data_IF_313001840680
#
_entry.id   IF_313001840680
#
_cell.length_a   1.000
_cell.length_b   1.000
_cell.length_c   1.000
_cell.angle_alpha   90.00
_cell.angle_beta   90.00
_cell.angle_gamma   90.00
#
_symmetry.space_group_name_H-M   'P 1'
#
loop_
_entity.id
_entity.type
_entity.pdbx_description
1 polymer ?
#
# COMPACT_ATOMS: atom_id res chain seq x y z
N UNK A 1 -1.30 8.41 -15.42
CA UNK A 1 -1.41 7.56 -14.14
C UNK A 1 0.06 6.65 -14.12
N UNK A 2 0.47 6.69 -12.50
CA UNK A 2 1.99 6.54 -11.96
C UNK A 2 1.26 5.02 -11.70
N UNK A 3 2.53 4.00 -10.86
CA UNK A 3 2.69 3.01 -10.66
C UNK A 3 3.36 2.38 -9.28
N UNK A 4 2.80 1.98 -8.79
CA UNK A 4 3.37 1.46 -7.61
C UNK A 4 3.98 -0.43 -7.86
N UNK A 5 4.83 -0.91 -7.79
CA UNK A 5 5.31 -2.25 -8.24
C UNK A 5 5.23 -2.67 -6.71
N UNK A 6 4.66 -4.30 -6.71
CA UNK A 6 4.91 -4.73 -5.37
C UNK A 6 5.31 -6.06 -5.85
N UNK A 7 6.29 -6.60 -5.43
CA UNK A 7 6.74 -7.98 -5.74
C UNK A 7 6.03 -9.08 -5.35
N UNK A 8 5.59 -9.85 -5.57
CA UNK A 8 4.63 -10.96 -4.58
C UNK A 8 5.73 -12.27 -4.00
N UNK A 9 4.98 -12.55 -2.56
CA UNK A 9 6.13 -13.23 -2.15
C UNK A 9 6.00 -12.52 -0.62
N UNK A 10 5.30 -13.58 -0.01
CA UNK A 10 5.04 -12.94 1.59
C UNK A 10 5.32 -14.41 2.52
N UNK A 11 5.63 -14.22 3.85
CA UNK A 11 5.35 -15.23 4.82
C UNK A 11 6.55 -15.88 4.70
N UNK A 12 8.07 -15.37 4.37
CA UNK A 12 9.16 -16.34 4.36
C UNK A 12 9.31 -17.15 5.52
N UNK A 13 9.86 -18.20 4.74
CA UNK A 13 10.01 -19.16 6.41
C UNK A 13 11.87 -18.94 6.75
N UNK A 14 12.97 -19.06 5.63
CA UNK A 14 14.41 -18.50 6.16
C UNK A 14 14.94 -17.12 5.13
N UNK A 15 16.28 -16.91 6.38
CA UNK A 15 16.50 -15.72 5.91
C UNK A 15 17.36 -15.99 4.06
N UNK A 16 17.50 -16.67 3.69
CA UNK A 16 17.75 -17.07 1.91
C UNK A 16 16.98 -16.48 1.31
N UNK A 17 15.47 -16.72 1.45
CA UNK A 17 14.16 -16.37 0.76
C UNK A 17 14.31 -14.80 1.19
N UNK A 18 14.36 -14.52 2.32
CA UNK A 18 14.52 -12.82 2.45
C UNK A 18 15.10 -12.39 1.44
N UNK A 19 16.38 -12.96 1.42
CA UNK A 19 17.32 -11.91 0.76
C UNK A 19 17.31 -12.05 -0.53
N UNK A 20 16.49 -13.23 -1.22
CA UNK A 20 15.88 -13.33 -2.68
C UNK A 20 15.11 -12.35 -3.03
N UNK A 21 14.23 -12.01 -1.84
CA UNK A 21 13.26 -11.26 -1.85
C UNK A 21 13.83 -9.73 -2.26
N UNK A 22 14.30 -9.26 -0.81
CA UNK A 22 15.34 -7.95 -1.63
C UNK A 22 16.06 -7.97 -2.85
N UNK A 23 16.62 -8.86 -3.06
CA UNK A 23 17.72 -8.78 -5.03
C UNK A 23 16.46 -8.75 -6.03
N UNK A 24 15.26 -9.26 -5.94
CA UNK A 24 14.05 -9.04 -6.87
C UNK A 24 13.74 -7.65 -6.92
N UNK A 25 13.74 -6.56 -5.63
CA UNK A 25 13.01 -5.84 -5.71
C UNK A 25 14.22 -5.02 -6.52
N UNK A 26 15.75 -4.89 -5.80
CA UNK A 26 17.00 -4.19 -6.55
C UNK A 26 16.97 -4.30 -8.16
N UNK A 27 16.84 -5.70 -8.32
CA UNK A 27 16.37 -5.68 -9.96
C UNK A 27 15.26 -5.07 -10.23
N UNK A 28 14.32 -4.73 -9.94
CA UNK A 28 13.10 -4.04 -10.31
C UNK A 28 13.23 -3.47 -10.46
N UNK A 29 14.38 -1.98 -9.18
CA UNK A 29 14.80 -0.76 -9.00
C UNK A 29 15.69 -0.57 -10.95
N UNK A 30 16.59 -1.45 -11.09
CA UNK A 30 18.03 -1.31 -11.98
C UNK A 30 16.91 -1.37 -12.98
N UNK A 31 15.70 -2.00 -13.37
CA UNK A 31 14.93 -1.82 -14.71
C UNK A 31 14.54 -0.97 -14.69
N UNK A 32 13.92 0.17 -13.85
CA UNK A 32 13.07 1.35 -13.59
C UNK A 32 14.00 2.85 -13.61
N UNK A 33 15.57 1.82 -13.26
CA UNK A 33 16.01 3.69 -13.65
C UNK A 33 16.61 3.48 -14.87
N UNK A 34 16.37 2.59 -16.13
CA UNK A 34 16.60 2.82 -17.45
C UNK A 34 15.91 3.64 -17.88
N UNK A 35 14.08 3.37 -17.32
CA UNK A 35 13.05 4.27 -17.75
C UNK A 35 13.17 5.59 -17.13
N UNK A 36 14.22 6.26 -16.09
CA UNK A 36 13.77 7.43 -15.97
C UNK A 36 12.40 8.25 -15.25
N UNK A 37 11.64 7.49 -14.73
CA UNK A 37 10.44 7.58 -14.87
C UNK A 37 10.08 7.99 -13.03
N UNK A 38 11.08 8.35 -12.24
CA UNK A 38 11.75 9.13 -11.04
C UNK A 38 10.15 8.58 -10.51
N UNK A 39 9.39 9.65 -9.42
CA UNK A 39 7.96 9.39 -8.80
C UNK A 39 7.48 8.76 -9.52
N UNK A 40 7.00 8.70 -10.80
CA UNK A 40 5.92 8.01 -11.47
C UNK A 40 6.27 6.88 -11.51
N UNK A 41 7.18 6.00 -10.76
CA UNK A 41 7.24 4.52 -10.56
C UNK A 41 8.17 4.44 -9.52
N UNK A 42 7.08 3.68 -8.54
CA UNK A 42 7.64 3.74 -6.99
C UNK A 42 7.63 1.80 -6.72
N UNK A 43 8.09 2.00 -5.82
CA UNK A 43 7.77 -0.08 -5.04
C UNK A 43 7.12 0.10 -3.53
N UNK A 44 6.05 -0.93 -3.58
CA UNK A 44 5.77 -1.46 -2.29
C UNK A 44 6.63 -2.69 -1.62
N UNK A 45 6.61 -2.47 -0.25
CA UNK A 45 7.40 -3.62 0.20
C UNK A 45 6.59 -4.05 1.66
N UNK A 46 6.58 -5.80 1.49
CA UNK A 46 5.61 -6.32 2.38
C UNK A 46 6.71 -7.05 3.68
N UNK A 47 6.79 -6.25 4.89
CA UNK A 47 8.02 -6.53 5.60
C UNK A 47 8.00 -8.16 5.94
N UNK A 48 7.08 -8.61 6.17
CA UNK A 48 7.20 -10.60 6.29
C UNK A 48 8.15 -11.11 4.93
N UNK A 49 7.85 -10.72 3.72
CA UNK A 49 8.83 -10.67 2.82
C UNK A 49 10.52 -10.84 2.98
N UNK A 50 10.75 -9.93 4.12
CA UNK A 50 11.97 -9.39 4.41
C UNK A 50 12.52 -10.23 5.71
N UNK A 51 11.73 -11.24 6.36
CA UNK A 51 11.71 -12.23 7.58
C UNK A 51 11.06 -11.07 8.82
N UNK A 52 10.63 -10.48 8.88
CA UNK A 52 9.84 -9.57 10.48
C UNK A 52 9.59 -11.12 11.25
N UNK A 53 8.90 -11.82 10.73
CA UNK A 53 8.08 -12.94 11.64
C UNK A 53 9.42 -13.90 11.87
N UNK A 54 10.50 -13.99 11.23
CA UNK A 54 11.47 -15.49 11.37
C UNK A 54 11.96 -15.57 12.63
N UNK A 55 11.85 -16.39 13.83
CA UNK A 55 12.51 -16.17 15.09
C UNK A 55 13.65 -15.80 15.29
N UNK A 56 14.51 -15.87 14.18
CA UNK A 56 16.15 -15.01 14.34
C UNK A 56 16.05 -13.80 13.14
N UNK A 57 14.91 -13.28 12.95
CA UNK A 57 15.00 -12.33 12.09
C UNK A 57 14.32 -10.87 12.67
N UNK A 58 13.13 -11.14 13.14
CA UNK A 58 12.39 -9.92 13.14
C UNK A 58 12.49 -8.38 12.52
N UNK A 59 12.09 -7.31 13.01
CA UNK A 59 12.39 -5.95 12.94
C UNK A 59 13.73 -5.73 12.16
N UNK A 60 14.75 -5.86 12.96
CA UNK A 60 16.28 -5.73 12.71
C UNK A 60 16.97 -5.99 11.38
N UNK A 61 16.16 -7.89 10.93
CA UNK A 61 16.32 -8.20 9.75
C UNK A 61 15.70 -7.84 9.08
N UNK A 62 14.24 -7.40 8.78
CA UNK A 62 13.28 -6.68 7.88
C UNK A 62 14.34 -5.37 7.76
N UNK A 63 14.55 -4.68 8.69
CA UNK A 63 15.15 -3.44 8.18
C UNK A 63 16.45 -3.40 7.41
N UNK A 64 17.40 -4.46 7.96
CA UNK A 64 18.72 -4.63 6.97
C UNK A 64 18.42 -5.04 6.18
N UNK A 65 17.63 -5.38 5.49
CA UNK A 65 17.01 -5.67 4.07
C UNK A 65 16.32 -4.92 3.38
N UNK A 66 15.33 -4.31 3.71
CA UNK A 66 14.27 -3.18 3.18
C UNK A 66 15.23 -1.77 2.44
N UNK A 67 16.58 -1.71 3.65
CA UNK A 67 17.34 -0.74 3.39
C UNK A 67 18.30 0.04 2.32
N UNK A 68 19.03 -1.46 1.92
CA UNK A 68 19.10 -1.01 0.41
C UNK A 68 18.25 -0.81 -0.70
N UNK A 69 16.91 -1.42 -0.43
CA UNK A 69 15.97 -0.72 -1.85
C UNK A 69 15.69 0.76 -1.60
N UNK A 70 15.42 0.93 -0.20
CA UNK A 70 15.07 2.46 0.03
C UNK A 70 16.09 3.21 -0.45
N UNK A 71 17.14 2.86 -0.18
CA UNK A 71 18.81 3.45 -0.77
C UNK A 71 18.53 3.91 -2.21
N UNK A 72 18.43 2.72 -3.21
CA UNK A 72 18.29 2.69 -4.20
C UNK A 72 17.32 2.86 -5.09
N UNK A 73 16.27 3.09 -4.64
CA UNK A 73 15.01 3.93 -5.03
C UNK A 73 15.05 5.31 -4.63
N UNK A 74 15.54 6.02 -3.39
CA UNK A 74 16.37 7.29 -3.82
C UNK A 74 17.56 7.61 -4.60
N UNK A 75 17.86 7.02 -4.54
CA UNK A 75 18.90 7.05 -5.67
C UNK A 75 18.79 7.38 -6.84
N UNK A 76 17.08 6.62 -7.54
CA UNK A 76 16.95 6.88 -8.46
C UNK A 76 15.59 8.24 -8.76
N UNK A 77 15.78 8.91 -7.98
CA UNK A 77 14.64 10.16 -7.74
C UNK A 77 13.32 9.69 -7.07
N UNK A 78 13.01 7.83 -6.67
CA UNK A 78 11.79 7.48 -6.42
C UNK A 78 11.09 6.98 -4.85
N UNK A 79 10.82 6.42 -4.51
CA UNK A 79 10.46 6.02 -3.05
C UNK A 79 10.13 4.71 -2.91
N UNK A 80 10.54 3.90 -1.38
CA UNK A 80 9.35 2.85 -1.30
C UNK A 80 8.38 3.14 -0.09
N UNK A 81 7.02 2.04 -0.37
CA UNK A 81 6.01 2.44 0.70
C UNK A 81 5.88 1.04 1.30
N UNK A 82 6.22 1.05 2.50
CA UNK A 82 5.82 -0.45 3.10
C UNK A 82 4.80 -0.53 3.49
N UNK A 83 4.22 -1.60 3.10
CA UNK A 83 3.01 -2.16 3.13
C UNK A 83 2.22 -2.38 4.91
N UNK A 84 1.13 -2.76 5.09
CA UNK A 84 0.53 -2.88 6.30
C UNK A 84 -0.25 -4.46 6.25
N UNK A 85 0.45 -5.26 7.20
CA UNK A 85 0.11 -6.59 7.01
C UNK A 85 -0.93 -6.74 8.04
N UNK A 86 -0.87 -8.04 8.97
CA UNK A 86 -1.65 -8.18 9.94
C UNK A 86 -1.61 -7.46 11.14
N UNK A 87 -2.60 -7.28 12.16
CA UNK A 87 -2.32 -6.51 13.53
C UNK A 87 -1.51 -6.33 14.34
N UNK A 88 -0.86 -7.99 14.45
CA UNK A 88 0.59 -8.33 15.48
C UNK A 88 2.00 -7.77 14.61
N UNK A 89 2.10 -7.19 12.92
CA UNK A 89 2.89 -6.79 12.94
C UNK A 89 3.27 -5.12 12.95
N UNK A 90 1.69 -4.47 13.04
CA UNK A 90 1.90 -3.03 12.87
C UNK A 90 2.69 -2.07 14.01
N UNK A 91 3.23 -2.66 15.16
CA UNK A 91 4.29 -2.16 16.02
C UNK A 91 5.55 -1.91 15.17
N UNK A 92 6.14 -3.37 14.87
CA UNK A 92 6.60 -3.74 14.38
C UNK A 92 7.61 -3.29 12.66
N UNK A 93 6.45 -2.96 12.04
CA UNK A 93 6.31 -2.19 10.66
C UNK A 93 6.55 -0.57 11.14
N UNK A 94 5.76 0.12 11.97
CA UNK A 94 6.43 1.33 11.99
C UNK A 94 6.91 1.79 13.16
N UNK A 95 7.83 0.90 14.02
CA UNK A 95 9.38 1.00 13.99
C UNK A 95 10.42 0.85 12.74
N UNK A 96 10.38 -0.24 12.09
CA UNK A 96 11.04 -0.12 10.60
C UNK A 96 10.94 1.43 9.99
N UNK A 97 9.73 1.68 9.93
CA UNK A 97 9.20 3.04 9.18
C UNK A 97 10.27 4.68 9.72
N UNK A 98 10.12 4.42 11.19
CA UNK A 98 10.43 4.89 12.17
C UNK A 98 12.39 5.19 11.47
N UNK A 99 12.78 4.26 11.66
CA UNK A 99 14.05 4.07 11.32
C UNK A 99 14.65 4.45 10.36
N UNK A 100 13.80 4.02 9.12
CA UNK A 100 14.04 4.48 7.45
C UNK A 100 13.99 5.70 7.39
N UNK A 101 12.60 6.38 8.07
CA UNK A 101 12.81 7.78 7.69
C UNK A 101 13.72 8.90 8.56
N UNK A 102 14.62 8.53 9.50
CA UNK A 102 15.61 9.28 9.62
C UNK A 102 16.41 9.43 8.62
N UNK A 103 16.56 8.84 7.58
CA UNK A 103 17.59 8.77 6.42
C UNK A 103 16.79 9.24 5.43
N UNK A 104 15.35 8.96 4.97
CA UNK A 104 14.64 8.64 4.14
C UNK A 104 13.42 8.80 4.13
N UNK A 105 13.08 10.46 5.03
CA UNK A 105 12.26 10.94 5.71
C UNK A 105 10.54 10.56 4.73
N UNK A 106 11.06 10.70 3.41
CA UNK A 106 9.51 10.26 2.01
C UNK A 106 8.96 8.91 2.13
N UNK A 107 10.23 7.65 3.02
CA UNK A 107 9.29 6.66 2.94
C UNK A 107 7.85 6.32 3.42
N UNK A 108 6.89 6.09 2.37
CA UNK A 108 5.57 5.77 2.34
C UNK A 108 5.16 4.84 3.47
N UNK A 109 4.23 5.09 4.37
CA UNK A 109 3.85 4.15 5.18
C UNK A 109 2.57 3.73 4.69
N UNK A 110 1.66 2.32 5.18
CA UNK A 110 0.18 2.10 4.93
C UNK A 110 -0.65 2.00 6.20
N UNK A 111 -2.03 2.20 6.43
CA UNK A 111 -2.59 2.29 7.48
C UNK A 111 -4.15 1.92 6.84
N UNK A 112 -4.50 0.89 7.42
CA UNK A 112 -5.60 0.10 7.55
C UNK A 112 -7.13 0.62 8.55
N UNK A 113 -7.77 1.23 8.10
CA UNK A 113 -8.46 2.11 8.95
C UNK A 113 -9.90 0.72 9.66
N UNK A 114 -9.61 -0.44 9.01
CA UNK A 114 -10.54 -1.51 10.00
C UNK A 114 -9.95 -1.21 11.22
N UNK A 115 -8.40 -1.37 11.45
CA UNK A 115 -7.74 -1.51 13.03
C UNK A 115 -8.88 -0.37 13.62
N UNK A 116 -8.85 -0.33 15.01
CA UNK A 116 -8.98 0.27 16.30
C UNK A 116 -8.11 1.49 16.21
N UNK A 117 -6.79 1.49 16.03
CA UNK A 117 -5.92 2.06 16.92
C UNK A 117 -5.51 3.24 15.35
N UNK A 118 -5.97 3.12 13.86
CA UNK A 118 -5.60 3.33 13.23
C UNK A 118 -5.56 5.02 12.96
N UNK A 119 -7.03 5.48 13.72
CA UNK A 119 -7.15 7.12 14.02
C UNK A 119 -5.94 7.36 14.31
N UNK A 120 -5.35 6.76 15.76
CA UNK A 120 -4.43 7.80 16.72
C UNK A 120 -2.66 7.04 15.79
N UNK A 121 -2.76 5.89 14.75
CA UNK A 121 -1.26 6.15 13.86
C UNK A 121 -1.49 7.49 12.87
N UNK A 122 -3.15 7.23 12.29
CA UNK A 122 -3.02 8.36 11.85
C UNK A 122 -2.56 9.96 11.79
N UNK A 123 -3.05 10.10 13.18
CA UNK A 123 -2.79 11.26 13.45
C UNK A 123 -0.98 11.66 13.76
N UNK A 124 -0.81 10.68 14.11
CA UNK A 124 1.15 10.35 14.75
C UNK A 124 1.69 10.62 13.32
N UNK A 125 1.12 10.00 12.28
CA UNK A 125 1.93 10.13 11.14
C UNK A 125 1.16 11.44 9.89
N UNK A 126 0.29 12.07 10.61
CA UNK A 126 -0.16 13.33 9.27
C UNK A 126 0.94 14.11 9.56
N UNK A 127 2.41 13.99 9.13
CA UNK A 127 3.33 15.43 9.33
C UNK A 127 3.61 15.85 8.12
N UNK A 128 4.55 17.03 7.80
CA UNK A 128 4.73 17.80 6.97
C UNK A 128 6.09 16.56 6.32
N UNK A 129 5.79 15.97 4.93
CA UNK A 129 6.68 14.94 4.42
C UNK A 129 6.13 13.66 4.15
N UNK A 130 5.54 13.66 5.32
CA UNK A 130 4.96 11.93 5.50
C UNK A 130 4.20 11.30 4.09
N UNK A 131 4.07 10.65 3.84
CA UNK A 131 3.51 9.59 2.77
C UNK A 131 2.66 8.86 3.33
N UNK A 132 1.40 8.86 3.82
CA UNK A 132 0.35 7.66 4.07
C UNK A 132 -0.57 7.20 3.15
N UNK A 133 -0.27 5.68 3.01
CA UNK A 133 -1.32 5.25 2.03
C UNK A 133 -2.78 4.49 3.19
N UNK A 134 -3.89 5.29 3.10
CA UNK A 134 -4.84 5.05 3.71
C UNK A 134 -5.95 3.68 2.78
N UNK A 135 -5.66 2.42 3.30
CA UNK A 135 -6.61 1.35 2.83
C UNK A 135 -7.74 0.99 3.89
N UNK A 136 -9.38 0.24 3.68
CA UNK A 136 -9.84 -0.07 4.14
C UNK A 136 -9.22 -1.24 5.12
N UNK A 137 -8.23 -2.32 4.73
CA UNK A 137 -7.59 -3.42 5.46
C UNK A 137 -8.14 -4.82 4.97
N UNK A 138 -7.47 -5.70 4.51
CA UNK A 138 -7.83 -7.14 4.01
C UNK A 138 -7.69 -8.00 4.61
N UNK A 139 -6.79 -8.16 5.98
CA UNK A 139 -6.95 -9.25 7.32
C UNK A 139 -8.20 -9.32 7.34
N UNK A 140 -7.76 -10.88 8.04
CA UNK A 140 -9.06 -11.50 9.18
C UNK A 140 -8.84 -11.32 10.30
N UNK A 141 -9.30 -10.10 10.71
CA UNK A 141 -8.81 -9.70 12.18
C UNK A 141 -9.90 -9.74 12.93
N UNK A 142 -9.88 -10.24 14.68
CA UNK A 142 -10.39 -10.23 16.00
C UNK A 142 -11.97 -8.59 15.79
N UNK A 143 -12.55 -8.76 16.49
CA UNK A 143 -13.26 -7.79 17.07
C UNK A 143 -12.76 -6.62 17.95
N UNK A 144 -11.69 -7.32 18.83
CA UNK A 144 -10.90 -6.62 19.60
C UNK A 144 -9.99 -5.87 19.21
N UNK A 145 -9.60 -5.81 18.22
CA UNK A 145 -8.30 -4.95 17.80
C UNK A 145 -8.95 -4.27 15.72
N UNK A 146 -10.25 -4.70 15.44
CA UNK A 146 -11.08 -4.27 14.31
C UNK A 146 -11.99 -4.26 14.32
N UNK A 147 -12.84 -3.01 13.72
CA UNK A 147 -13.99 -2.73 13.44
C UNK A 147 -14.24 -4.17 12.56
N UNK A 148 -16.01 -4.22 12.66
CA UNK A 148 -16.64 -5.28 12.31
C UNK A 148 -17.47 -4.51 10.76
N UNK A 149 -17.33 -5.27 10.24
CA UNK A 149 -18.60 -5.00 8.59
C UNK A 149 -18.37 -3.94 8.03
N UNK A 150 -19.03 -3.42 6.62
CA UNK A 150 -18.45 -2.08 5.40
C UNK A 150 -19.01 -1.19 6.49
N UNK A 151 -20.25 -0.91 7.33
CA UNK A 151 -20.37 0.53 7.60
C UNK A 151 -19.78 0.60 8.75
N UNK A 152 -18.85 -0.23 9.47
CA UNK A 152 -18.17 0.45 10.41
C UNK A 152 -16.86 0.62 10.01
N UNK A 153 -16.36 0.05 9.07
CA UNK A 153 -15.00 0.21 7.97
C UNK A 153 -14.75 1.42 7.22
N UNK A 154 -15.71 1.79 7.05
CA UNK A 154 -16.41 2.62 5.93
C UNK A 154 -16.27 4.55 6.53
N UNK A 155 -16.95 4.01 8.03
CA UNK A 155 -17.08 5.07 9.02
C UNK A 155 -15.32 5.76 9.27
N UNK A 156 -15.03 4.75 9.71
CA UNK A 156 -13.02 4.44 10.40
C UNK A 156 -12.46 5.30 9.33
N UNK A 157 -12.68 4.59 7.83
CA UNK A 157 -11.84 5.17 6.90
C UNK A 157 -11.94 6.54 6.92
N UNK A 158 -13.47 7.31 6.96
CA UNK A 158 -13.71 8.65 6.36
C UNK A 158 -13.15 9.31 7.94
N UNK A 159 -13.27 8.76 8.88
CA UNK A 159 -12.51 9.60 10.20
C UNK A 159 -10.58 9.65 9.66
N UNK A 160 -9.87 8.96 9.26
CA UNK A 160 -8.60 8.03 9.09
C UNK A 160 -8.36 9.36 7.80
N UNK A 161 -8.97 9.53 6.75
CA UNK A 161 -9.28 10.20 5.86
C UNK A 161 -9.05 11.47 5.98
N UNK A 162 -9.98 12.14 6.97
CA UNK A 162 -10.10 13.72 7.25
C UNK A 162 -8.97 14.42 8.51
N UNK A 163 -8.30 13.02 8.83
CA UNK A 163 -7.15 13.60 9.70
C UNK A 163 -6.06 13.67 8.49
N UNK A 164 -5.81 12.72 7.67
CA UNK A 164 -4.64 12.65 6.70
C UNK A 164 -4.31 13.94 5.67
N UNK A 165 -5.50 14.42 4.72
CA UNK A 165 -6.15 14.82 4.34
C UNK A 165 -6.34 16.91 4.80
N UNK A 166 -6.34 16.99 6.30
CA UNK A 166 -6.16 17.68 6.79
C UNK A 166 -4.58 18.33 7.53
N UNK A 167 -3.94 17.40 7.32
CA UNK A 167 -2.55 17.47 8.09
C UNK A 167 -1.31 17.67 6.87
N UNK A 168 -0.65 18.69 7.28
CA UNK A 168 0.12 18.53 5.85
C UNK A 168 1.08 17.80 5.59
N UNK A 169 0.58 16.42 5.57
CA UNK A 169 1.80 15.42 4.54
C UNK A 169 0.76 14.91 3.17
N UNK A 170 1.64 13.99 2.77
CA UNK A 170 1.22 13.44 1.34
C UNK A 170 0.26 12.44 1.30
N UNK A 171 -1.45 12.51 1.46
CA UNK A 171 -2.34 11.29 2.06
C UNK A 171 -2.30 10.56 0.47
N UNK A 172 -2.61 9.25 0.27
CA UNK A 172 -2.63 8.38 -0.64
C UNK A 172 -3.85 7.34 -0.26
N UNK A 173 -4.66 7.81 -1.07
CA UNK A 173 -6.23 7.16 -1.14
C UNK A 173 -5.95 6.33 -1.87
N UNK A 174 -6.01 4.97 -1.13
CA UNK A 174 -5.94 3.29 -1.43
C UNK A 174 -7.89 2.94 -1.21
N UNK A 175 -8.26 3.69 -2.52
CA UNK A 175 -9.93 2.98 -2.69
C UNK A 175 -10.27 3.09 -4.10
N UNK A 176 -11.41 1.84 -4.16
CA UNK A 176 -12.51 1.67 -5.35
C UNK A 176 -13.47 2.10 -5.13
N UNK A 177 -13.81 2.39 -3.71
CA UNK A 177 -15.11 3.46 -3.63
C UNK A 177 -15.60 4.12 -4.06
N UNK A 178 -16.98 4.53 -5.08
CA UNK A 178 -17.25 6.44 -5.71
C UNK A 178 -17.53 6.69 -4.38
N UNK A 179 -17.89 6.31 -3.52
CA UNK A 179 -18.16 7.76 -1.79
C UNK A 179 -16.80 8.26 -1.38
N UNK A 180 -15.89 6.97 -1.00
CA UNK A 180 -14.49 7.63 -0.65
C UNK A 180 -13.77 8.43 -1.24
N UNK A 181 -13.68 7.98 -2.43
CA UNK A 181 -13.10 9.12 -3.53
C UNK A 181 -13.72 10.07 -3.91
N UNK A 182 -15.42 10.59 -4.24
CA UNK A 182 -16.04 12.00 -3.84
C UNK A 182 -15.33 12.46 -2.60
N UNK A 183 -15.64 11.56 -1.37
CA UNK A 183 -15.16 12.45 -0.30
C UNK A 183 -13.49 13.08 -0.14
N UNK A 184 -12.72 12.35 -0.78
CA UNK A 184 -11.45 13.30 -0.53
C UNK A 184 -11.24 13.98 -1.48
N UNK A 185 -11.98 13.73 -2.67
CA UNK A 185 -12.00 15.45 -3.63
C UNK A 185 -12.56 16.58 -2.44
N UNK A 186 -13.61 16.30 -1.99
CA UNK A 186 -14.40 17.13 -1.31
C UNK A 186 -13.22 17.61 0.13
N UNK A 187 -12.55 17.16 0.53
CA UNK A 187 -11.78 17.30 1.76
C UNK A 187 -10.44 18.00 1.19
N UNK A 188 -10.30 17.41 -0.46
CA UNK A 188 -8.76 18.05 -0.59
C UNK A 188 -9.51 19.17 -1.58
N UNK A 189 -10.75 19.94 -1.19
CA UNK A 189 -11.52 21.13 -1.55
C UNK A 189 -11.19 22.06 -0.57
N UNK A 190 -12.15 21.52 0.77
CA UNK A 190 -12.01 22.28 2.01
C UNK A 190 -11.05 22.39 2.36
N UNK A 191 -9.78 21.58 2.41
CA UNK A 191 -8.15 22.00 2.79
C UNK A 191 -7.43 22.57 1.89
N UNK A 192 -7.97 23.59 0.77
CA UNK A 192 -6.93 23.70 -0.42
C UNK A 192 -6.09 22.94 -0.34
N UNK A 193 -5.73 21.52 -0.68
CA UNK A 193 -4.57 21.09 -1.17
C UNK A 193 -4.60 21.29 -2.77
N UNK A 194 -3.21 21.25 -3.02
CA UNK A 194 -3.06 21.42 -4.49
C UNK A 194 -3.19 19.76 -5.35
N UNK A 195 -2.99 20.05 -6.07
CA UNK A 195 -3.85 19.02 -7.17
C UNK A 195 -2.32 17.58 -6.84
N UNK A 196 -1.14 18.33 -6.78
CA UNK A 196 -0.08 17.58 -6.75
C UNK A 196 0.57 17.01 -5.44
N UNK A 197 -0.58 17.35 -4.17
CA UNK A 197 -0.23 17.02 -2.74
C UNK A 197 -0.81 16.11 -2.11
N UNK A 198 -1.65 15.43 -3.06
CA UNK A 198 -2.25 13.87 -3.11
C UNK A 198 -2.18 13.31 -3.85
N UNK A 199 -2.67 11.92 -4.07
CA UNK A 199 -3.02 11.18 -4.97
C UNK A 199 -4.24 10.09 -4.60
N UNK A 200 -4.86 9.64 -5.50
CA UNK A 200 -5.39 8.27 -5.41
C UNK A 200 -4.83 7.22 -6.10
N UNK A 201 -5.10 5.79 -5.09
CA UNK A 201 -4.42 4.51 -5.51
C UNK A 201 -5.44 3.38 -5.89
N UNK A 202 -5.49 2.81 -6.91
CA UNK A 202 -6.20 1.79 -7.15
C UNK A 202 -5.66 0.50 -7.82
N UNK A 203 -6.36 -0.65 -7.45
CA UNK A 203 -5.34 -1.98 -7.98
C UNK A 203 -5.18 -1.93 -9.60
N UNK A 204 -4.61 -2.24 -9.95
CA UNK A 204 -4.19 -2.51 -11.66
C UNK A 204 -5.31 -3.55 -12.16
N UNK A 205 -6.13 -3.40 -13.00
CA UNK A 205 -7.05 -3.79 -13.67
C UNK A 205 -8.14 -3.49 -13.12
N UNK A 206 -8.68 -2.96 -11.71
CA UNK A 206 -9.87 -2.40 -11.11
C UNK A 206 -10.55 -1.25 -11.83
N UNK A 207 -11.52 -1.44 -12.27
CA UNK A 207 -12.24 -0.30 -12.49
C UNK A 207 -11.25 0.92 -13.75
N UNK A 208 -10.78 0.35 -14.46
CA UNK A 208 -9.32 1.55 -15.16
C UNK A 208 -10.00 2.33 -16.39
N UNK A 209 -11.62 2.68 -16.33
CA UNK A 209 -12.23 3.76 -16.85
C UNK A 209 -12.30 4.86 -16.03
N UNK A 210 -12.46 4.10 -14.71
CA UNK A 210 -12.15 5.50 -13.60
C UNK A 210 -10.80 5.45 -13.53
N UNK A 211 -9.89 5.30 -13.70
CA UNK A 211 -8.82 5.30 -13.34
C UNK A 211 -8.31 6.34 -14.26
N UNK A 212 -9.02 6.29 -15.27
CA UNK A 212 -8.47 7.06 -16.94
C UNK A 212 -9.52 8.29 -16.56
N UNK A 213 -10.49 8.24 -16.00
CA UNK A 213 -11.48 9.54 -15.69
C UNK A 213 -10.93 10.00 -14.67
N UNK A 214 -10.35 9.83 -13.99
CA UNK A 214 -10.00 10.62 -12.55
C UNK A 214 -8.27 11.63 -13.26
N UNK A 215 -7.56 10.78 -13.84
CA UNK A 215 -6.01 11.12 -14.35
C UNK A 215 -6.58 12.32 -15.35
N UNK A 216 -7.20 11.91 -15.92
CA UNK A 216 -8.20 12.98 -17.06
C UNK A 216 -8.57 14.09 -16.30
N UNK A 217 -9.66 13.87 -15.63
CA UNK A 217 -9.48 15.34 -14.79
C UNK A 217 -8.90 15.89 -14.00
N UNK A 218 -7.42 15.55 -14.16
CA UNK A 218 -6.05 16.23 -13.02
C UNK A 218 -6.01 16.00 -11.79
N UNK A 219 -6.74 14.80 -11.63
CA UNK A 219 -6.29 13.62 -10.04
C UNK A 219 -4.98 12.90 -10.16
N UNK A 220 -3.73 13.33 -9.42
CA UNK A 220 -2.90 12.15 -9.45
C UNK A 220 -3.90 10.62 -9.34
N UNK A 221 -3.17 9.30 -10.06
CA UNK A 221 -3.59 8.16 -9.59
C UNK A 221 -2.60 7.49 -10.05
N UNK A 222 -2.49 6.73 -8.83
CA UNK A 222 -1.06 5.21 -9.00
C UNK A 222 -2.34 4.42 -9.17
N UNK A 223 -1.49 3.17 -9.96
CA UNK A 223 -2.02 1.92 -10.17
C UNK A 223 -1.09 1.32 -9.30
N UNK A 224 -1.58 0.14 -8.30
CA UNK A 224 -0.89 -0.55 -7.74
C UNK A 224 -0.79 -1.91 -8.57
N UNK A 225 0.30 -2.13 -8.67
CA UNK A 225 0.46 -3.37 -9.50
C UNK A 225 1.15 -4.88 -9.42
N UNK A 226 0.59 -5.78 -8.79
CA UNK A 226 1.37 -6.77 -8.29
C UNK A 226 2.38 -7.64 -9.16
N UNK A 227 3.43 -7.95 -9.29
CA UNK A 227 3.96 -8.61 -10.05
C UNK A 227 5.26 -10.08 -9.12
N UNK A 228 5.36 -10.59 -9.95
CA UNK A 228 6.32 -12.23 -9.67
C UNK A 228 5.46 -13.62 -9.60
N UNK A 229 5.92 -14.75 -9.29
CA UNK A 229 5.28 -15.88 -9.44
C UNK A 229 4.62 -16.45 -8.14
N UNK A 230 4.55 -15.78 -7.34
CA UNK A 230 3.72 -16.19 -6.09
C UNK A 230 2.41 -15.47 -6.31
N UNK A 231 1.52 -15.18 -7.32
CA UNK A 231 0.37 -14.98 -7.64
C UNK A 231 -0.80 -15.53 -7.29
N UNK A 232 -0.39 -16.74 -6.69
CA UNK A 232 -1.92 -17.74 -6.85
C UNK A 232 -2.53 -16.78 -5.20
N UNK A 233 -2.02 -16.92 -3.96
CA UNK A 233 -2.37 -16.54 -2.75
C UNK A 233 -3.11 -15.10 -2.93
N UNK A 234 -2.19 -14.31 -3.25
CA UNK A 234 -2.94 -12.50 -3.95
C UNK A 234 -4.07 -12.72 -4.88
N UNK A 235 -4.59 -13.14 -5.82
CA UNK A 235 -5.08 -13.90 -6.33
C UNK A 235 -7.09 -14.31 -5.95
N UNK A 236 -6.35 -15.11 -5.04
CA UNK A 236 -7.36 -15.67 -4.23
C UNK A 236 -8.01 -15.02 -3.37
N UNK A 237 -7.13 -14.05 -2.70
CA UNK A 237 -7.74 -13.01 -1.49
C UNK A 237 -8.74 -12.12 -2.53
N UNK A 238 -8.10 -11.59 -3.70
CA UNK A 238 -8.83 -10.86 -4.79
C UNK A 238 -10.34 -11.02 -4.69
N UNK A 239 -10.16 -12.81 -5.29
CA UNK A 239 -11.49 -13.16 -5.39
C UNK A 239 -12.53 -13.36 -4.22
N UNK A 240 -12.03 -13.64 -3.04
CA UNK A 240 -13.09 -14.06 -1.59
C UNK A 240 -13.73 -12.49 -1.38
N UNK A 241 -12.88 -11.51 -1.88
CA UNK A 241 -13.56 -9.84 -1.71
C UNK A 241 -14.67 -9.63 -2.56
N UNK A 242 -14.76 -10.36 -3.73
CA UNK A 242 -15.78 -10.18 -4.98
C UNK A 242 -16.66 -11.33 -5.09
N UNK A 243 -17.50 -12.00 -4.52
CA UNK A 243 -18.19 -13.32 -5.11
C UNK A 243 -18.74 -13.05 -6.43
N UNK A 244 -18.80 -11.87 -7.08
CA UNK A 244 -19.35 -11.39 -8.68
C UNK A 244 -18.40 -12.44 -9.23
N UNK A 245 -16.81 -11.93 -9.45
CA UNK A 245 -15.88 -12.69 -9.48
C UNK A 245 -15.59 -14.06 -9.43
N UNK A 246 -15.95 -14.84 -8.66
CA UNK A 246 -15.49 -15.72 -8.32
C UNK A 246 -16.87 -16.79 -9.21
N UNK A 247 -18.05 -16.06 -9.41
CA UNK A 247 -19.08 -16.79 -10.13
C UNK A 247 -18.31 -16.36 -11.60
N UNK A 248 -18.03 -15.58 -11.97
CA UNK A 248 -17.15 -15.20 -13.49
C UNK A 248 -16.45 -16.27 -13.94
N UNK A 249 -15.63 -16.56 -12.31
CA UNK A 249 -14.12 -17.32 -12.89
C UNK A 249 -14.77 -19.18 -12.90
N UNK A 250 -15.60 -19.42 -12.12
CA UNK A 250 -16.48 -20.75 -12.01
C UNK A 250 -17.23 -21.14 -13.31
N UNK A 251 -17.78 -19.82 -14.24
CA UNK A 251 -18.11 -19.92 -15.02
C UNK A 251 -17.55 -20.07 -16.61
N UNK A 252 -16.09 -19.09 -16.39
CA UNK A 252 -15.21 -19.44 -17.06
C UNK A 252 -14.41 -21.04 -17.39
N UNK A 253 -14.11 -21.71 -16.42
CA UNK A 253 -14.05 -23.27 -15.87
C UNK A 253 -14.57 -23.73 -16.50
N UNK A 254 -16.03 -23.60 -16.27
CA UNK A 254 -17.30 -24.58 -16.91
C UNK A 254 -17.73 -24.45 -18.09
N UNK A 255 -17.20 -23.40 -19.11
CA UNK A 255 -17.59 -23.27 -20.34
C UNK A 255 -16.08 -23.73 -21.29
N UNK A 256 -15.35 -24.25 -20.84
CA UNK A 256 -14.41 -25.20 -21.77
C UNK A 256 -14.49 -26.49 -22.02
N UNK A 257 -15.62 -26.97 -21.84
CA UNK A 257 -16.32 -28.27 -21.95
C UNK A 257 -16.63 -28.04 -23.34
#
# INVERSE_FOLDING_TARGET
>A
IQVTLDHLGEDVTDRAEAQRSRDAYLTALDGLASLRLGRAAEVSVKLSAFGQALPDGGPELALELVRPIVEAATTMGTTVTLDMEDSRTVDSTLTVLAELRKEHPDTGAVLQAMLHRTEDDAKALAVDGSRVRLVKGAYREPTTVAHQGKKAVDAAYARCLEILMSGPGYPMVGSHDPKLLERAHELAAQNSRAADSWEVQMLYGIRPDEQRRLAAAGTQVRAYVPYGVDWYAYFMRRLAERPANLRFFLRSLATKS
#
